data_IF_686191483859
#
_entry.id   IF_686191483859
#
_cell.length_a   1.000
_cell.length_b   1.000
_cell.length_c   1.000
_cell.angle_alpha   90.00
_cell.angle_beta   90.00
_cell.angle_gamma   90.00
#
_symmetry.space_group_name_H-M   'P 1'
#
loop_
_entity.id
_entity.type
_entity.pdbx_description
1 polymer ?
#
# COMPACT_ATOMS: atom_id res chain seq x y z
N UNK A 1 -7.18 -3.77 67.53
CA UNK A 1 -7.22 -2.61 66.49
C UNK A 1 -7.30 -3.84 65.23
N UNK A 2 -7.96 -3.91 64.42
CA UNK A 2 -8.07 -4.88 63.46
C UNK A 2 -7.88 -3.84 61.91
N UNK A 3 -6.84 -3.65 60.88
CA UNK A 3 -6.86 -2.83 59.87
C UNK A 3 -7.13 -3.58 59.18
N UNK A 4 -8.30 -3.17 58.55
CA UNK A 4 -8.75 -4.27 57.58
C UNK A 4 -8.62 -3.36 56.04
N UNK A 5 -7.77 -3.76 55.49
CA UNK A 5 -6.61 -3.06 54.35
C UNK A 5 -7.60 -3.29 53.58
N UNK A 6 -8.69 -2.39 52.59
CA UNK A 6 -9.19 -2.85 51.19
C UNK A 6 -7.76 -2.91 50.05
N UNK A 7 -7.86 -4.10 49.35
CA UNK A 7 -6.91 -4.31 48.20
C UNK A 7 -7.69 -3.49 47.14
N UNK A 8 -7.72 -2.78 46.67
CA UNK A 8 -8.14 -2.02 45.11
C UNK A 8 -7.28 -2.79 44.36
N UNK A 9 -8.31 -3.56 43.87
CA UNK A 9 -7.70 -4.33 42.61
C UNK A 9 -8.03 -3.24 41.41
N UNK A 10 -6.66 -3.02 41.16
CA UNK A 10 -6.79 -2.20 39.60
C UNK A 10 -6.55 -3.07 38.21
N UNK A 11 -7.82 -3.38 38.32
CA UNK A 11 -7.63 -4.40 36.68
C UNK A 11 -7.42 -3.21 35.48
N UNK A 12 -6.12 -3.34 35.52
CA UNK A 12 -5.48 -2.83 34.11
C UNK A 12 -6.11 -3.73 33.12
N UNK A 13 -7.51 -3.16 32.83
CA UNK A 13 -7.53 -3.46 31.01
C UNK A 13 -6.59 -2.78 30.05
N UNK A 14 -6.05 -4.27 29.22
CA UNK A 14 -5.02 -3.74 28.31
C UNK A 14 -5.92 -3.98 26.98
N UNK A 15 -6.83 -2.78 26.68
CA UNK A 15 -7.44 -2.79 25.62
C UNK A 15 -5.85 -3.17 24.16
N UNK A 16 -5.88 -4.51 24.04
CA UNK A 16 -5.38 -4.61 22.96
C UNK A 16 -5.51 -3.63 21.79
N UNK A 17 -5.42 -2.24 21.56
CA UNK A 17 -5.50 -1.78 20.07
C UNK A 17 -4.51 -2.46 19.07
N UNK A 18 -4.86 -3.05 18.44
CA UNK A 18 -4.03 -3.75 17.08
C UNK A 18 -3.56 -2.71 16.41
N UNK A 19 -2.61 -2.53 17.13
CA UNK A 19 -1.20 -1.38 16.29
C UNK A 19 -1.26 -1.99 14.57
N UNK A 20 -1.16 -1.21 13.43
CA UNK A 20 -0.84 -1.37 12.35
C UNK A 20 0.24 -1.96 12.33
N UNK A 21 1.16 -3.35 11.53
CA UNK A 21 2.23 -3.33 11.60
C UNK A 21 3.14 -2.19 10.76
N UNK A 22 4.39 -2.18 11.83
CA UNK A 22 5.31 -0.81 11.50
C UNK A 22 5.93 -0.56 10.15
N UNK A 23 5.70 -1.31 9.27
CA UNK A 23 5.97 -1.17 7.77
C UNK A 23 4.77 -0.46 7.50
N UNK A 24 3.90 -0.60 7.49
CA UNK A 24 2.34 -0.20 6.92
C UNK A 24 2.08 1.33 7.45
N UNK A 25 2.57 1.66 8.69
CA UNK A 25 2.29 3.25 9.29
C UNK A 25 3.32 3.64 8.81
N UNK A 26 5.01 3.25 8.19
CA UNK A 26 5.87 3.70 7.89
C UNK A 26 5.55 3.99 6.15
N UNK A 27 5.16 3.32 5.67
CA UNK A 27 4.78 3.03 4.21
C UNK A 27 3.45 4.47 4.07
N UNK A 28 2.80 4.87 4.78
CA UNK A 28 1.65 5.91 4.73
C UNK A 28 2.54 6.92 5.28
N UNK A 29 2.78 7.08 5.99
CA UNK A 29 3.30 8.11 6.19
C UNK A 29 4.57 8.78 5.26
N UNK A 30 5.68 7.91 4.53
CA UNK A 30 6.08 8.43 3.23
C UNK A 30 5.85 8.76 2.08
N UNK A 31 4.25 8.37 1.84
CA UNK A 31 3.22 8.35 0.77
C UNK A 31 2.48 9.25 0.91
N UNK A 32 1.92 9.77 2.34
CA UNK A 32 0.92 11.26 2.88
C UNK A 32 1.94 12.38 2.71
N UNK A 33 1.46 13.07 1.52
CA UNK A 33 2.17 13.69 1.45
C UNK A 33 1.37 15.14 1.77
N UNK A 34 0.43 15.32 2.55
CA UNK A 34 -0.88 16.15 3.12
C UNK A 34 -0.84 16.15 4.31
N UNK A 35 -0.16 15.03 4.89
CA UNK A 35 -0.26 14.94 6.62
C UNK A 35 -1.45 14.50 7.39
N UNK A 36 -2.64 13.94 6.29
CA UNK A 36 -3.85 13.51 6.78
C UNK A 36 -3.96 12.09 7.38
N UNK A 37 -2.61 11.48 6.79
CA UNK A 37 -2.77 9.81 7.77
C UNK A 37 -3.14 8.93 7.05
N UNK A 38 -3.36 9.15 5.87
CA UNK A 38 -4.03 7.92 4.70
C UNK A 38 -3.07 8.24 3.75
N UNK A 39 -3.28 7.78 2.61
CA UNK A 39 -2.92 8.05 1.18
C UNK A 39 -3.99 7.82 -0.18
N UNK A 40 -4.11 8.65 -0.56
CA UNK A 40 -5.21 9.00 -1.25
C UNK A 40 -4.71 8.31 -3.01
N UNK A 41 -5.54 8.16 -3.94
CA UNK A 41 -5.05 7.93 -5.49
C UNK A 41 -4.09 8.89 -5.87
N UNK A 42 -4.21 10.02 -5.96
CA UNK A 42 -3.50 10.80 -6.34
C UNK A 42 -1.83 10.89 -5.54
N UNK A 43 -1.73 10.68 -4.26
CA UNK A 43 -0.51 10.45 -4.04
C UNK A 43 0.11 8.79 -4.10
N UNK A 44 -0.47 7.72 -4.43
CA UNK A 44 -0.42 6.51 -5.14
C UNK A 44 0.14 6.65 -6.47
N UNK A 45 -0.63 7.76 -7.10
CA UNK A 45 -0.39 7.66 -8.93
C UNK A 45 1.27 8.58 -8.57
N UNK A 46 1.27 9.45 -7.73
CA UNK A 46 2.73 9.92 -7.71
C UNK A 46 3.88 9.37 -7.25
N UNK A 47 3.63 8.05 -6.25
CA UNK A 47 4.76 7.73 -5.80
C UNK A 47 4.62 6.32 -6.94
N UNK A 48 3.89 5.63 -7.76
CA UNK A 48 3.87 4.80 -8.77
C UNK A 48 4.59 5.78 -9.53
N UNK A 49 4.68 6.68 -10.31
CA UNK A 49 4.77 7.32 -11.30
C UNK A 49 6.65 7.50 -11.33
N UNK A 50 7.12 7.97 -9.75
CA UNK A 50 8.78 7.74 -9.83
C UNK A 50 8.98 6.74 -9.58
N UNK A 51 8.80 5.23 -9.14
CA UNK A 51 8.90 4.34 -9.24
C UNK A 51 9.22 3.97 -10.81
N UNK A 52 7.70 4.16 -11.29
CA UNK A 52 7.86 3.74 -12.84
C UNK A 52 9.72 4.44 -13.25
N UNK A 53 9.59 5.14 -13.17
CA UNK A 53 11.26 5.91 -13.58
C UNK A 53 12.16 5.45 -13.13
N UNK A 54 12.20 5.12 -12.02
CA UNK A 54 13.26 4.12 -11.16
C UNK A 54 13.64 2.86 -11.87
N UNK A 55 12.50 2.42 -12.22
CA UNK A 55 12.48 0.64 -12.62
C UNK A 55 13.31 0.91 -13.99
N UNK A 56 12.21 1.67 -15.19
CA UNK A 56 12.68 1.88 -16.42
C UNK A 56 14.07 2.09 -16.20
N UNK A 57 14.93 1.23 -16.20
CA UNK A 57 16.27 1.56 -16.52
C UNK A 57 17.33 1.72 -17.46
N UNK A 58 16.69 1.12 -18.74
CA UNK A 58 17.07 1.63 -20.16
C UNK A 58 16.28 2.34 -20.97
N UNK A 59 15.38 3.46 -20.22
CA UNK A 59 14.66 4.23 -20.61
C UNK A 59 14.04 4.76 -21.84
N UNK A 60 13.56 3.73 -21.97
CA UNK A 60 12.72 2.94 -23.41
C UNK A 60 11.17 3.46 -22.94
N UNK A 61 10.71 4.16 -22.20
CA UNK A 61 9.33 4.41 -21.81
C UNK A 61 8.11 3.44 -21.00
N UNK A 62 9.15 2.22 -21.09
CA UNK A 62 8.33 0.60 -20.39
C UNK A 62 8.95 -0.42 -19.37
N UNK A 63 8.15 -0.80 -18.92
CA UNK A 63 8.21 -1.50 -17.88
C UNK A 63 7.98 -3.06 -18.38
N UNK A 64 9.36 -4.15 -18.83
CA UNK A 64 9.53 -5.56 -18.90
C UNK A 64 9.12 -6.45 -17.63
N UNK A 65 8.98 -7.43 -17.74
CA UNK A 65 8.94 -8.41 -16.34
C UNK A 65 10.30 -8.41 -15.76
N UNK A 66 11.36 -8.33 -16.07
CA UNK A 66 12.81 -8.08 -15.40
C UNK A 66 12.56 -6.57 -14.71
N UNK A 67 12.23 -5.50 -15.46
CA UNK A 67 12.51 -4.60 -14.47
C UNK A 67 11.21 -4.42 -13.13
N UNK A 68 10.19 -4.91 -13.46
CA UNK A 68 9.53 -5.43 -12.81
C UNK A 68 9.95 -5.88 -11.53
N UNK A 69 10.69 -6.78 -11.73
CA UNK A 69 11.32 -7.55 -10.24
C UNK A 69 10.60 -9.08 -9.42
N UNK A 70 9.12 -8.99 -10.47
CA UNK A 70 8.50 -9.64 -9.52
C UNK A 70 7.30 -8.86 -8.54
N UNK A 71 7.38 -7.68 -8.73
CA UNK A 71 6.26 -6.95 -8.14
C UNK A 71 5.04 -7.17 -8.59
N UNK A 72 4.87 -7.71 -10.08
CA UNK A 72 3.68 -8.18 -10.35
C UNK A 72 3.44 -9.45 -11.30
N UNK A 73 2.67 -10.42 -10.52
CA UNK A 73 2.76 -11.87 -11.16
C UNK A 73 1.84 -11.86 -12.28
N UNK A 74 2.63 -13.12 -13.20
CA UNK A 74 1.98 -13.20 -14.40
C UNK A 74 0.90 -12.83 -14.98
N UNK A 75 -0.20 -12.94 -13.90
CA UNK A 75 -1.52 -12.96 -14.40
C UNK A 75 -1.77 -11.64 -14.49
N UNK A 76 -1.50 -10.98 -13.60
CA UNK A 76 -1.81 -9.19 -13.04
C UNK A 76 -1.27 -8.76 -14.50
N UNK A 77 0.39 -9.38 -14.84
CA UNK A 77 1.18 -8.66 -15.72
C UNK A 77 -0.01 -8.50 -17.19
N UNK A 78 -0.30 -10.18 -17.40
CA UNK A 78 -1.05 -10.08 -18.85
C UNK A 78 -2.71 -9.63 -18.56
N UNK A 79 -3.00 -8.98 -17.42
CA UNK A 79 -4.11 -7.84 -17.67
C UNK A 79 -3.87 -6.67 -18.15
N UNK A 80 -3.05 -6.53 -17.33
CA UNK A 80 -2.27 -4.64 -17.55
C UNK A 80 -1.18 -4.87 -19.10
N UNK A 81 -1.75 -5.24 -19.74
CA UNK A 81 -1.05 -5.06 -20.74
C UNK A 81 -2.11 -5.65 -21.97
N UNK A 82 -3.03 -4.53 -22.34
CA UNK A 82 -3.74 -5.31 -22.88
C UNK A 82 -3.70 -5.24 -24.40
N UNK A 83 -2.51 -4.77 -24.97
CA UNK A 83 -1.74 -4.71 -26.58
C UNK A 83 -0.67 -5.89 -26.69
N UNK A 84 -1.02 -6.84 -25.60
CA UNK A 84 0.35 -7.45 -25.47
C UNK A 84 1.67 -7.63 -26.50
N UNK A 85 2.18 -6.58 -26.32
CA UNK A 85 3.44 -5.84 -26.73
C UNK A 85 4.34 -6.84 -25.39
N UNK A 86 3.74 -7.29 -24.44
CA UNK A 86 5.00 -7.65 -23.10
C UNK A 86 5.72 -6.39 -22.64
N UNK A 87 5.61 -5.64 -22.29
CA UNK A 87 5.75 -3.98 -21.77
C UNK A 87 4.53 -3.35 -20.82
N UNK A 88 4.82 -3.02 -20.00
CA UNK A 88 3.31 -2.08 -19.24
C UNK A 88 4.03 -0.55 -19.64
N UNK A 89 3.47 0.47 -20.34
CA UNK A 89 4.12 1.45 -20.23
C UNK A 89 3.74 2.40 -19.23
N UNK A 90 3.59 3.69 -19.12
CA UNK A 90 2.90 4.44 -18.00
C UNK A 90 1.84 4.56 -17.41
N UNK A 91 0.76 4.77 -18.66
CA UNK A 91 -0.73 4.67 -18.15
C UNK A 91 -1.03 3.11 -17.86
N UNK A 92 -0.78 2.16 -18.46
CA UNK A 92 -0.79 0.65 -17.95
C UNK A 92 -0.44 0.69 -17.05
N UNK A 93 1.09 1.01 -16.35
CA UNK A 93 1.25 0.40 -14.91
C UNK A 93 0.61 1.39 -14.47
N UNK A 94 -0.24 2.88 -14.10
CA UNK A 94 -0.73 3.48 -13.16
C UNK A 94 -2.30 2.96 -13.53
N UNK A 95 -2.48 2.76 -14.36
CA UNK A 95 -4.07 1.44 -14.65
C UNK A 95 -3.90 0.41 -13.39
N UNK A 96 -2.81 -0.24 -13.20
CA UNK A 96 -2.84 -1.39 -12.59
C UNK A 96 -2.58 -0.65 -11.29
N UNK A 97 -1.79 0.03 -10.98
CA UNK A 97 -2.38 0.52 -9.27
C UNK A 97 -3.28 1.27 -9.06
N UNK A 98 -4.12 1.91 -9.88
CA UNK A 98 -5.65 2.45 -9.30
C UNK A 98 -6.22 1.16 -9.18
N UNK A 99 -6.64 -0.13 -10.71
CA UNK A 99 -6.87 -1.26 -10.14
C UNK A 99 -6.68 -1.71 -8.43
N UNK A 100 -5.57 -2.12 -7.93
CA UNK A 100 -5.24 -2.77 -7.17
C UNK A 100 -5.57 -1.15 -5.58
N UNK A 101 -5.56 0.27 -5.73
CA UNK A 101 -5.75 1.01 -4.70
C UNK A 101 -7.43 0.70 -4.55
N UNK A 102 -8.18 0.58 -5.37
CA UNK A 102 -9.52 0.49 -5.47
C UNK A 102 -9.70 -1.26 -4.69
N UNK A 103 -9.04 -1.85 -5.32
CA UNK A 103 -9.42 -3.43 -4.07
C UNK A 103 -8.79 -3.26 -2.83
N UNK A 104 -7.88 -2.52 -2.19
CA UNK A 104 -7.37 -2.22 -1.19
C UNK A 104 -8.16 -1.06 -0.16
N UNK A 105 -9.08 -0.63 -0.78
CA UNK A 105 -9.65 0.49 -0.15
C UNK A 105 -11.16 -0.31 0.01
N UNK A 106 -11.69 -1.11 1.16
CA UNK A 106 -13.14 -1.56 0.83
C UNK A 106 -14.46 -0.93 1.13
N UNK A 107 -14.31 -0.12 1.91
CA UNK A 107 -14.96 1.16 2.70
C UNK A 107 -15.46 2.38 1.37
N UNK A 108 -14.60 2.66 0.53
CA UNK A 108 -14.62 3.21 -0.60
C UNK A 108 -14.70 4.45 -0.25
N UNK A 109 -13.89 4.79 0.81
CA UNK A 109 -13.93 6.03 0.97
C UNK A 109 -13.05 7.28 0.67
N UNK A 110 -12.36 6.70 -0.80
CA UNK A 110 -10.89 7.00 -1.40
C UNK A 110 -9.24 7.13 -1.23
N UNK A 111 -9.38 7.03 0.16
CA UNK A 111 -7.90 6.71 0.67
C UNK A 111 -7.78 5.21 1.26
N UNK A 112 -6.68 5.01 1.44
CA UNK A 112 -5.77 3.85 2.19
C UNK A 112 -5.16 4.09 3.35
N UNK A 113 -5.78 3.91 4.61
CA UNK A 113 -5.14 3.57 6.12
C UNK A 113 -4.07 2.86 6.51
N UNK A 114 -3.45 3.09 7.29
CA UNK A 114 -1.97 1.72 7.77
C UNK A 114 -2.74 0.03 7.83
N UNK A 115 -3.98 0.57 8.39
CA UNK A 115 -4.76 -1.17 8.45
C UNK A 115 -5.67 -2.04 6.68
N UNK A 116 -5.58 -0.80 6.27
CA UNK A 116 -6.17 -1.48 5.17
C UNK A 116 -4.59 -1.90 4.01
N UNK A 117 -3.66 -1.04 3.97
CA UNK A 117 -2.42 -1.35 3.23
C UNK A 117 -1.73 -2.90 3.96
N UNK A 118 -2.36 -3.19 5.26
CA UNK A 118 -2.02 -4.22 6.25
C UNK A 118 -2.95 -5.18 5.47
N UNK A 119 -3.85 -5.29 4.29
CA UNK A 119 -4.69 -5.96 4.04
C UNK A 119 -4.26 -7.52 2.75
N UNK A 120 -4.28 -8.15 2.23
CA UNK A 120 -4.24 -8.49 1.35
C UNK A 120 -3.85 -8.10 -0.03
N UNK A 121 -5.16 -7.25 -0.29
CA UNK A 121 -4.91 -6.01 -1.09
C UNK A 121 -3.77 -5.33 -1.13
N UNK A 122 -3.79 -4.12 0.38
CA UNK A 122 -3.15 -3.70 0.51
C UNK A 122 -1.56 -4.29 0.17
N UNK A 123 -1.30 -5.15 0.58
CA UNK A 123 0.00 -5.97 0.68
C UNK A 123 0.25 -6.30 -1.06
N UNK A 124 -0.22 -6.36 -2.37
CA UNK A 124 -0.51 -6.22 -3.67
C UNK A 124 -0.02 -5.26 -4.06
N UNK A 125 -0.83 -3.83 -3.59
CA UNK A 125 -0.66 -2.77 -4.00
C UNK A 125 0.69 -2.16 -3.41
N UNK A 126 0.97 -2.44 -2.36
CA UNK A 126 2.86 -1.71 -2.31
C UNK A 126 3.82 -1.48 -2.74
N UNK A 127 4.14 -3.12 -3.04
CA UNK A 127 4.87 -2.89 -3.83
C UNK A 127 5.28 -1.88 -5.14
N UNK A 128 4.22 -1.69 -5.60
CA UNK A 128 3.90 -0.69 -6.94
C UNK A 128 4.43 0.96 -6.30
N UNK A 129 4.36 1.14 -4.96
CA UNK A 129 4.26 2.23 -4.69
C UNK A 129 6.00 2.79 -4.24
N UNK A 130 6.87 1.53 -4.16
CA UNK A 130 8.10 1.74 -3.20
C UNK A 130 8.96 0.95 -4.33
#
# INVERSE_FOLDING_TARGET
MSIRGKTVLITLAITLIGTAPVWSQSLVKTLDTDNDGTVDLAEAKSAASKLFDKLDRDHDGTLDKRELRGRVNAKDFATADPDNDGTLDKNEFLALVEKRFKAADPDNDGTIDAKELKSAAGRSLAPLLK
#
